data_IF_418972905285
#
_entry.id   IF_418972905285
#
_cell.length_a   1.000
_cell.length_b   1.000
_cell.length_c   1.000
_cell.angle_alpha   90.00
_cell.angle_beta   90.00
_cell.angle_gamma   90.00
#
_symmetry.space_group_name_H-M   'P 1'
#
loop_
_entity.id
_entity.type
_entity.pdbx_description
1 polymer ?
#
# COMPACT_ATOMS: atom_id res chain seq x y z
N UNK A 1 30.56 4.78 -45.15
CA UNK A 1 30.79 5.06 -46.67
C UNK A 1 29.20 4.52 -47.14
N UNK A 2 28.10 4.57 -47.49
CA UNK A 2 27.74 5.48 -48.56
C UNK A 2 27.29 4.32 -49.24
N UNK A 3 25.87 3.96 -49.70
CA UNK A 3 24.58 4.32 -50.25
C UNK A 3 23.65 3.71 -50.72
N UNK A 4 22.63 4.13 -50.39
CA UNK A 4 21.50 4.82 -50.78
C UNK A 4 21.24 3.73 -52.37
N UNK A 5 19.91 3.66 -52.72
CA UNK A 5 18.57 4.36 -52.75
C UNK A 5 17.81 3.73 -53.90
N UNK A 6 15.97 3.45 -53.67
CA UNK A 6 15.54 4.02 -55.00
C UNK A 6 14.33 2.60 -55.08
N UNK A 7 13.16 3.45 -54.41
CA UNK A 7 12.16 4.04 -55.03
C UNK A 7 11.39 3.12 -55.81
N UNK A 8 10.48 2.81 -56.58
CA UNK A 8 8.74 3.43 -55.67
C UNK A 8 7.78 2.74 -56.68
N UNK A 9 6.72 3.27 -56.36
CA UNK A 9 5.38 3.15 -57.03
C UNK A 9 4.12 3.00 -56.23
N UNK A 10 2.68 3.49 -57.07
CA UNK A 10 1.62 4.25 -56.38
C UNK A 10 0.32 3.64 -56.66
N UNK A 11 -0.71 4.38 -56.05
CA UNK A 11 -1.98 4.83 -56.62
C UNK A 11 -3.18 3.46 -56.70
N UNK A 12 -4.29 3.97 -55.84
CA UNK A 12 -5.40 3.16 -56.61
C UNK A 12 -6.63 3.09 -55.24
N UNK A 13 -7.26 4.08 -54.97
CA UNK A 13 -8.93 4.64 -55.12
C UNK A 13 -10.08 3.70 -54.60
N UNK A 14 -10.72 4.73 -53.93
CA UNK A 14 -11.47 4.37 -53.96
C UNK A 14 -12.66 3.81 -53.82
N UNK A 15 -14.01 3.95 -53.43
CA UNK A 15 -15.44 4.12 -52.95
C UNK A 15 -15.92 3.40 -51.69
N UNK A 16 -17.35 3.87 -51.32
CA UNK A 16 -18.78 3.60 -51.32
C UNK A 16 -19.25 3.76 -49.68
N UNK A 17 -19.01 4.56 -48.46
CA UNK A 17 -20.59 4.56 -48.13
C UNK A 17 -22.19 3.94 -48.98
N UNK A 18 -22.82 3.54 -48.12
CA UNK A 18 -24.10 4.10 -47.86
C UNK A 18 -24.41 4.14 -46.27
N UNK A 19 -25.27 4.90 -45.65
CA UNK A 19 -26.17 5.60 -44.65
C UNK A 19 -27.28 5.06 -45.02
N UNK A 20 -28.13 4.72 -44.77
CA UNK A 20 -30.10 5.38 -44.41
C UNK A 20 -30.76 4.65 -43.23
N UNK A 21 -31.34 5.28 -42.59
CA UNK A 21 -32.47 5.12 -41.76
C UNK A 21 -33.27 6.54 -42.55
N UNK A 22 -34.88 6.73 -42.71
CA UNK A 22 -35.60 7.53 -41.36
C UNK A 22 -36.67 6.96 -41.65
N UNK A 23 -37.79 7.17 -40.50
CA UNK A 23 -39.13 7.51 -40.88
C UNK A 23 -39.58 7.91 -39.51
N UNK A 24 -40.19 9.57 -39.52
CA UNK A 24 -41.72 9.74 -39.46
C UNK A 24 -42.41 9.52 -39.36
N UNK A 25 -43.47 9.78 -38.11
CA UNK A 25 -44.50 10.94 -37.62
C UNK A 25 -45.69 11.06 -37.53
N UNK A 26 -46.21 11.48 -36.49
CA UNK A 26 -48.19 11.75 -36.79
C UNK A 26 -48.36 11.94 -35.15
N UNK A 27 -49.55 12.28 -34.82
CA UNK A 27 -49.80 13.51 -33.95
C UNK A 27 -50.96 13.77 -33.29
N UNK A 28 -50.97 14.93 -32.18
CA UNK A 28 -51.47 16.08 -31.87
C UNK A 28 -52.52 15.26 -30.87
N UNK A 29 -53.34 15.54 -30.11
CA UNK A 29 -54.07 16.92 -29.59
C UNK A 29 -54.32 16.98 -28.16
N UNK A 30 -54.03 17.94 -27.12
CA UNK A 30 -55.07 19.52 -26.42
C UNK A 30 -55.82 18.93 -25.62
N UNK A 31 -55.68 20.09 -24.37
CA UNK A 31 -56.40 20.37 -23.39
C UNK A 31 -57.42 19.27 -22.35
N UNK A 32 -57.31 20.08 -20.94
CA UNK A 32 -57.62 21.36 -20.54
C UNK A 32 -57.57 21.32 -19.06
N UNK A 33 -56.72 22.71 -18.36
CA UNK A 33 -57.17 23.47 -17.46
C UNK A 33 -58.36 22.88 -16.17
N UNK A 34 -57.11 23.49 -14.97
CA UNK A 34 -57.67 23.98 -13.74
C UNK A 34 -57.89 23.45 -12.45
N UNK A 35 -57.39 23.36 -11.47
CA UNK A 35 -58.41 23.61 -9.88
C UNK A 35 -57.40 23.28 -9.05
N UNK A 36 -56.92 24.31 -8.17
CA UNK A 36 -55.88 23.84 -6.82
C UNK A 36 -57.11 24.28 -5.87
N UNK A 37 -56.92 23.89 -4.88
CA UNK A 37 -55.93 24.49 -3.51
C UNK A 37 -56.12 23.44 -2.88
N UNK A 38 -54.73 24.09 -1.71
CA UNK A 38 -53.90 23.55 -0.84
C UNK A 38 -54.79 23.11 0.54
N UNK A 39 -53.98 21.26 0.67
CA UNK A 39 -54.09 21.48 2.08
C UNK A 39 -53.02 21.06 3.08
N UNK A 40 -52.21 21.68 3.66
CA UNK A 40 -51.36 21.02 4.59
C UNK A 40 -50.83 19.91 4.84
N UNK A 41 -49.90 18.92 4.66
CA UNK A 41 -49.74 18.06 5.75
C UNK A 41 -47.85 18.10 5.41
N UNK A 42 -47.42 17.21 6.67
CA UNK A 42 -46.18 17.73 7.04
C UNK A 42 -44.94 17.08 6.78
N UNK A 43 -43.71 18.04 6.16
CA UNK A 43 -42.17 17.34 5.88
C UNK A 43 -41.69 16.80 7.15
N UNK A 44 -41.79 15.70 7.14
CA UNK A 44 -41.30 14.39 7.61
C UNK A 44 -40.21 13.99 7.24
N UNK A 45 -38.76 14.37 7.77
CA UNK A 45 -37.75 14.55 7.68
C UNK A 45 -37.13 13.59 6.82
N UNK A 46 -36.45 14.08 5.52
CA UNK A 46 -36.43 12.99 4.32
C UNK A 46 -34.65 12.83 5.29
N UNK A 47 -34.19 11.63 6.16
CA UNK A 47 -32.91 10.97 6.07
C UNK A 47 -32.52 9.91 4.83
N UNK A 48 -32.35 10.19 3.74
CA UNK A 48 -31.61 9.85 2.34
C UNK A 48 -30.24 9.41 3.20
N UNK A 49 -30.19 8.09 2.76
CA UNK A 49 -28.81 7.88 2.77
C UNK A 49 -27.86 6.61 3.99
N UNK A 50 -28.59 6.03 4.61
CA UNK A 50 -28.03 4.69 5.12
C UNK A 50 -27.20 3.93 4.07
N UNK A 51 -26.20 4.06 3.62
CA UNK A 51 -25.43 3.24 2.65
C UNK A 51 -25.76 1.32 3.30
N UNK A 52 -26.38 0.92 2.18
CA UNK A 52 -26.20 -0.98 3.02
C UNK A 52 -24.68 -1.24 3.43
N UNK A 53 -24.66 -1.03 4.36
CA UNK A 53 -23.38 -1.54 5.41
C UNK A 53 -23.20 -3.00 5.12
N UNK A 54 -21.88 -3.16 3.95
CA UNK A 54 -21.87 -4.72 3.43
C UNK A 54 -21.70 -5.97 4.50
N UNK A 55 -22.73 -6.63 4.76
CA UNK A 55 -22.86 -7.52 5.87
C UNK A 55 -21.26 -8.33 6.06
N UNK A 56 -20.54 -8.15 7.21
CA UNK A 56 -19.32 -8.36 7.39
C UNK A 56 -18.33 -7.65 7.15
N UNK A 57 -18.41 -5.89 6.64
CA UNK A 57 -17.60 -5.04 6.67
C UNK A 57 -17.28 -4.33 8.25
N UNK A 58 -15.69 -4.55 8.68
CA UNK A 58 -15.44 -3.98 9.62
C UNK A 58 -15.56 -2.01 9.22
N UNK A 59 -16.25 -1.54 10.73
CA UNK A 59 -16.51 -0.27 10.42
C UNK A 59 -15.20 0.62 9.92
N UNK A 60 -15.78 1.72 9.25
CA UNK A 60 -14.59 2.64 8.92
C UNK A 60 -13.67 2.88 10.44
N UNK A 61 -12.07 3.18 10.06
CA UNK A 61 -11.06 3.60 10.88
C UNK A 61 -11.31 2.22 11.95
N UNK A 62 -12.64 1.17 12.08
CA UNK A 62 -11.83 -0.23 13.29
C UNK A 62 -10.58 -0.99 12.30
N UNK A 63 -10.23 -1.98 13.60
CA UNK A 63 -8.98 -2.72 13.40
C UNK A 63 -9.78 -3.66 12.45
N UNK A 64 -9.18 -4.01 11.15
CA UNK A 64 -9.66 -5.20 10.62
C UNK A 64 -8.40 -6.91 11.32
N UNK A 65 -7.16 -6.45 11.66
CA UNK A 65 -6.41 -7.32 12.36
C UNK A 65 -4.78 -6.72 12.37
N UNK A 66 -3.80 -7.26 13.20
CA UNK A 66 -2.73 -7.52 13.33
C UNK A 66 -1.86 -7.98 12.40
N UNK A 67 -0.78 -7.55 11.77
CA UNK A 67 0.43 -8.69 11.29
C UNK A 67 0.98 -8.92 12.47
N UNK A 68 2.20 -10.27 12.53
CA UNK A 68 2.89 -10.79 13.26
C UNK A 68 3.90 -10.33 14.05
N UNK A 69 4.37 -8.82 13.72
CA UNK A 69 4.72 -8.04 14.44
C UNK A 69 3.64 -7.21 15.19
N UNK A 70 2.63 -7.30 15.15
CA UNK A 70 1.79 -5.96 15.85
C UNK A 70 1.55 -4.86 15.61
N UNK A 71 1.84 -5.18 13.76
CA UNK A 71 1.08 -3.70 13.18
C UNK A 71 -0.15 -3.95 12.66
N UNK A 72 -1.01 -3.07 13.09
CA UNK A 72 -2.12 -3.03 12.42
C UNK A 72 -2.82 -2.82 11.51
N UNK A 73 -3.59 -3.12 10.78
CA UNK A 73 -5.16 -3.09 9.55
C UNK A 73 -5.60 -2.37 9.85
N UNK A 74 -6.17 -0.95 9.25
CA UNK A 74 -7.62 -0.27 9.62
C UNK A 74 -8.34 -0.46 8.65
N UNK A 75 -9.31 -0.53 8.71
CA UNK A 75 -10.63 -0.62 7.46
C UNK A 75 -10.90 0.71 7.25
N UNK A 76 -10.44 0.68 6.09
CA UNK A 76 -10.94 1.74 4.65
C UNK A 76 -12.71 1.87 4.82
N UNK A 77 -13.20 1.11 5.28
CA UNK A 77 -14.91 1.05 5.32
C UNK A 77 -15.05 0.56 3.74
N UNK A 78 -14.31 0.85 2.73
CA UNK A 78 -14.91 0.73 1.20
C UNK A 78 -13.77 0.99 0.40
N UNK A 79 -13.43 0.26 -0.74
CA UNK A 79 -12.49 0.93 -1.98
C UNK A 79 -11.86 2.54 -2.20
N UNK A 80 -13.18 2.90 -2.11
CA UNK A 80 -13.39 4.56 -2.38
C UNK A 80 -13.48 5.77 -1.84
N UNK A 81 -13.60 4.96 -0.35
CA UNK A 81 -13.49 6.20 0.81
C UNK A 81 -11.66 7.01 0.61
N UNK A 82 -11.90 8.01 0.71
CA UNK A 82 -11.11 9.04 0.52
C UNK A 82 -11.36 9.95 1.82
N UNK A 83 -10.47 9.94 3.27
CA UNK A 83 -10.78 10.27 4.66
C UNK A 83 -10.00 12.09 4.32
N UNK A 84 -8.83 12.34 3.32
CA UNK A 84 -8.15 13.14 3.32
C UNK A 84 -7.06 13.64 4.69
N UNK A 85 -7.06 12.40 5.55
CA UNK A 85 -6.53 11.99 7.09
C UNK A 85 -5.29 11.72 7.15
N UNK A 86 -4.13 12.43 7.28
CA UNK A 86 -2.84 12.24 6.90
C UNK A 86 -2.08 11.75 8.32
N UNK A 87 -1.67 10.37 7.94
CA UNK A 87 -1.12 9.54 9.45
C UNK A 87 -0.07 9.63 9.16
N UNK A 88 0.78 9.79 10.49
CA UNK A 88 2.27 9.84 11.18
C UNK A 88 2.82 8.56 12.09
N UNK A 89 3.94 8.78 12.12
CA UNK A 89 4.53 7.45 13.09
C UNK A 89 5.89 8.44 13.33
N UNK A 90 6.01 8.28 14.17
CA UNK A 90 7.57 9.00 14.77
C UNK A 90 7.98 10.68 14.14
N UNK A 91 6.66 11.31 13.80
CA UNK A 91 6.69 12.34 13.05
C UNK A 91 6.70 12.39 11.79
N UNK A 92 6.96 11.09 11.19
CA UNK A 92 7.24 10.84 9.35
C UNK A 92 5.44 10.57 9.25
N UNK A 93 5.64 11.52 7.67
CA UNK A 93 4.09 10.93 7.43
C UNK A 93 4.13 9.89 6.71
N UNK A 94 3.15 8.91 7.16
CA UNK A 94 3.22 7.32 6.55
C UNK A 94 2.27 6.85 5.45
N UNK A 95 1.45 8.10 4.79
CA UNK A 95 0.26 8.26 4.11
C UNK A 95 -0.83 8.56 4.46
N UNK A 96 -2.15 8.20 3.52
CA UNK A 96 -3.43 9.04 3.81
C UNK A 96 -4.08 7.37 4.62
N UNK A 97 -5.02 7.53 5.53
CA UNK A 97 -6.00 6.86 6.29
C UNK A 97 -7.07 6.20 5.61
N UNK A 98 -7.30 5.26 5.11
CA UNK A 98 -6.65 3.88 5.69
C UNK A 98 -6.01 3.17 3.81
N UNK A 99 -5.65 4.06 3.27
CA UNK A 99 -5.12 3.35 1.89
C UNK A 99 -4.03 2.57 2.06
N UNK A 100 -3.61 1.38 0.99
CA UNK A 100 -2.71 0.75 1.22
C UNK A 100 -1.41 1.17 1.18
N UNK A 101 -1.06 1.83 0.34
CA UNK A 101 0.50 2.45 0.77
C UNK A 101 0.62 3.09 1.96
N UNK A 102 -0.46 3.71 2.51
CA UNK A 102 -0.02 3.85 4.08
C UNK A 102 0.34 2.90 5.29
N UNK A 103 -0.33 1.76 4.95
CA UNK A 103 -0.17 0.43 5.61
C UNK A 103 1.24 -0.07 5.22
N UNK A 104 1.62 -0.40 3.74
CA UNK A 104 2.74 -0.86 3.52
C UNK A 104 3.99 0.12 4.20
N UNK A 105 3.88 1.93 3.88
CA UNK A 105 4.81 2.47 4.57
C UNK A 105 5.27 2.15 5.91
N UNK A 106 4.20 2.04 6.66
CA UNK A 106 3.74 2.38 8.44
C UNK A 106 4.20 0.85 8.55
N UNK A 107 3.90 -0.54 7.88
CA UNK A 107 4.86 -1.71 8.06
C UNK A 107 6.13 -1.51 8.10
N UNK A 108 6.64 -0.68 7.19
CA UNK A 108 8.00 -1.46 6.32
C UNK A 108 9.05 -0.34 7.43
N UNK A 109 8.46 0.82 7.98
CA UNK A 109 9.21 1.53 8.90
C UNK A 109 8.96 0.92 10.42
N UNK A 110 8.18 0.20 10.83
CA UNK A 110 7.60 0.00 11.98
C UNK A 110 8.85 -1.28 12.15
N UNK A 111 8.62 -2.06 10.95
CA UNK A 111 9.24 -3.75 10.95
C UNK A 111 10.84 -3.73 10.46
N UNK A 112 11.04 -2.90 9.17
CA UNK A 112 12.90 -3.21 9.14
C UNK A 112 13.21 -1.65 9.14
N UNK A 113 12.77 -0.61 9.45
CA UNK A 113 13.60 0.81 9.73
C UNK A 113 14.11 1.06 8.31
N UNK A 114 12.94 0.67 7.66
CA UNK A 114 13.14 1.37 5.67
C UNK A 114 11.90 2.45 5.71
N UNK A 115 11.88 3.22 5.06
CA UNK A 115 10.87 3.90 4.48
C UNK A 115 10.69 3.65 3.41
N UNK A 116 9.54 3.56 2.58
CA UNK A 116 9.50 3.37 1.54
C UNK A 116 9.11 5.18 0.94
N UNK A 117 9.37 5.33 -0.85
CA UNK A 117 9.22 7.25 -0.93
C UNK A 117 7.38 6.99 -1.16
N UNK A 118 7.59 8.14 -1.26
CA UNK A 118 6.01 8.90 -1.13
C UNK A 118 5.93 8.75 -3.08
N UNK A 119 4.83 7.96 -3.30
CA UNK A 119 4.16 8.17 -4.61
C UNK A 119 2.51 8.54 -4.69
N UNK A 120 2.11 8.85 -5.59
CA UNK A 120 0.75 9.10 -6.27
C UNK A 120 -0.09 7.65 -5.85
N UNK A 121 0.16 6.67 -6.37
CA UNK A 121 -0.12 5.76 -7.24
C UNK A 121 0.78 4.65 -6.78
N UNK A 122 0.12 3.02 -6.20
CA UNK A 122 0.50 1.93 -5.70
C UNK A 122 1.21 1.14 -6.70
N UNK A 123 0.33 1.12 -8.18
CA UNK A 123 1.10 0.26 -9.10
C UNK A 123 2.34 1.02 -9.71
N UNK A 124 2.69 2.04 -9.35
CA UNK A 124 3.93 2.82 -10.00
C UNK A 124 5.51 2.13 -8.73
N UNK A 125 5.22 1.73 -8.10
CA UNK A 125 6.05 1.12 -7.05
C UNK A 125 7.08 -0.13 -7.62
N UNK A 126 6.32 -0.96 -8.83
CA UNK A 126 6.99 -1.97 -9.51
C UNK A 126 8.32 -1.14 -10.58
N UNK A 127 8.56 0.29 -10.37
CA UNK A 127 9.50 0.98 -10.81
C UNK A 127 10.38 1.71 -9.41
N UNK A 128 10.15 1.20 -8.46
CA UNK A 128 11.05 1.81 -7.35
C UNK A 128 12.27 1.18 -7.40
N UNK A 129 13.11 1.80 -7.57
CA UNK A 129 14.63 1.06 -7.63
C UNK A 129 15.29 1.85 -5.59
N UNK A 130 14.51 2.11 -4.84
CA UNK A 130 15.47 2.38 -3.49
C UNK A 130 14.25 3.01 -2.60
N UNK A 131 14.38 2.59 -1.07
CA UNK A 131 13.85 2.93 -0.02
C UNK A 131 14.51 3.95 0.84
N UNK A 132 14.12 4.44 1.80
CA UNK A 132 15.26 5.30 2.77
C UNK A 132 15.20 4.82 4.15
N UNK A 133 16.14 4.99 4.34
CA UNK A 133 16.96 4.63 5.81
C UNK A 133 17.64 5.89 6.55
N UNK A 134 17.09 5.97 7.93
CA UNK A 134 18.08 6.97 8.54
C UNK A 134 19.40 6.72 8.30
N UNK A 135 20.27 7.35 7.95
CA UNK A 135 21.97 7.38 8.41
C UNK A 135 22.02 7.30 10.22
N UNK A 136 22.84 6.68 10.83
CA UNK A 136 22.76 6.52 12.00
C UNK A 136 23.15 7.98 12.28
N UNK A 137 22.83 8.28 13.58
CA UNK A 137 23.34 10.01 14.28
C UNK A 137 24.38 9.89 14.27
N UNK A 138 25.33 10.57 13.57
CA UNK A 138 26.69 10.44 13.73
C UNK A 138 27.42 11.45 14.80
N UNK A 139 26.48 11.51 15.87
CA UNK A 139 26.40 12.20 17.22
C UNK A 139 26.14 10.75 18.01
N UNK A 140 26.05 10.03 18.06
CA UNK A 140 26.72 8.32 18.53
C UNK A 140 27.95 8.49 19.38
N UNK A 141 28.92 9.29 18.83
CA UNK A 141 30.10 9.38 19.47
C UNK A 141 30.34 10.36 20.53
N UNK A 142 29.16 10.93 20.89
CA UNK A 142 29.57 11.66 21.71
C UNK A 142 28.97 11.57 23.26
N UNK A 143 27.68 10.75 23.35
CA UNK A 143 26.73 10.48 23.91
C UNK A 143 27.42 9.49 25.01
N UNK A 144 28.61 8.95 24.38
CA UNK A 144 29.05 7.41 25.70
C UNK A 144 30.54 8.44 26.56
N UNK A 145 30.80 9.27 26.19
CA UNK A 145 31.78 9.72 27.43
C UNK A 145 30.57 10.70 28.81
N UNK A 146 29.43 11.22 28.49
CA UNK A 146 28.52 11.11 29.81
C UNK A 146 28.19 10.05 30.54
N UNK A 147 27.22 8.78 29.82
CA UNK A 147 26.92 8.14 30.51
C UNK A 147 28.05 7.73 31.75
N UNK A 148 29.36 7.46 31.40
CA UNK A 148 30.36 6.83 32.06
C UNK A 148 30.57 7.80 33.58
N UNK A 149 30.21 9.26 33.30
CA UNK A 149 30.60 9.93 34.64
C UNK A 149 29.59 10.56 35.36
N UNK A 150 28.27 9.60 35.26
CA UNK A 150 27.13 10.03 35.86
C UNK A 150 26.74 8.43 36.74
N UNK A 151 27.85 7.45 36.93
CA UNK A 151 27.85 6.24 37.55
C UNK A 151 28.88 6.36 38.78
N UNK A 152 29.13 7.68 39.18
CA UNK A 152 30.30 7.72 40.44
C UNK A 152 29.32 8.58 41.34
N UNK A 153 28.09 9.16 41.46
CA UNK A 153 27.51 9.79 42.28
C UNK A 153 26.25 9.25 42.69
N UNK A 154 25.51 7.97 43.51
CA UNK A 154 24.79 8.07 43.83
C UNK A 154 24.43 8.13 45.55
N UNK A 155 23.97 9.06 45.51
CA UNK A 155 23.02 9.72 47.22
C UNK A 155 22.46 10.80 47.00
N UNK A 156 20.85 10.27 46.59
CA UNK A 156 19.70 10.86 47.43
C UNK A 156 18.63 11.32 46.42
N UNK A 157 17.28 10.72 46.63
CA UNK A 157 16.53 10.85 45.59
C UNK A 157 15.59 12.07 45.68
N UNK A 158 15.49 12.53 44.75
CA UNK A 158 14.51 13.73 44.76
C UNK A 158 14.42 14.54 43.13
N UNK A 159 14.38 14.65 41.99
CA UNK A 159 14.09 15.05 40.78
C UNK A 159 13.30 14.53 40.00
N UNK A 160 12.53 14.71 39.59
CA UNK A 160 11.71 14.17 38.37
C UNK A 160 12.40 14.37 36.91
N UNK A 161 13.03 12.75 36.68
CA UNK A 161 13.92 13.00 35.32
C UNK A 161 12.60 14.00 33.85
N UNK A 162 13.46 14.47 33.78
CA UNK A 162 13.06 15.00 32.44
C UNK A 162 13.76 14.44 31.36
N UNK A 163 12.72 13.62 31.25
CA UNK A 163 13.20 12.58 29.84
C UNK A 163 13.37 13.92 28.47
N UNK A 164 14.28 13.97 27.67
CA UNK A 164 14.44 14.81 26.62
C UNK A 164 13.53 14.43 25.83
N UNK A 165 12.43 15.41 25.37
CA UNK A 165 11.90 15.47 24.18
C UNK A 165 12.08 14.79 22.89
N UNK A 166 11.49 13.68 23.15
CA UNK A 166 11.69 12.75 21.78
C UNK A 166 11.67 14.03 20.20
N UNK A 167 12.80 13.91 20.15
CA UNK A 167 12.76 15.05 18.83
C UNK A 167 11.86 14.10 17.55
N UNK A 168 11.31 14.92 17.24
CA UNK A 168 9.98 14.57 15.75
C UNK A 168 11.11 14.54 14.71
N UNK A 169 10.99 13.50 14.15
CA UNK A 169 11.66 12.99 12.96
C UNK A 169 11.18 13.67 11.83
N UNK A 170 12.24 14.25 11.09
CA UNK A 170 11.05 14.87 9.56
C UNK A 170 11.65 13.86 8.70
N UNK A 171 10.82 13.73 7.56
CA UNK A 171 10.70 12.89 6.78
C UNK A 171 11.98 13.27 5.34
N UNK A 172 12.25 12.29 4.78
CA UNK A 172 12.93 12.88 3.57
C UNK A 172 13.23 13.51 2.54
N UNK A 173 11.74 14.10 2.77
CA UNK A 173 11.51 15.60 1.74
C UNK A 173 12.06 16.87 2.27
N UNK A 174 11.67 16.86 3.83
CA UNK A 174 11.89 18.35 4.46
C UNK A 174 13.59 17.87 5.45
N UNK A 175 13.94 16.78 5.15
CA UNK A 175 15.19 16.45 5.97
C UNK A 175 15.96 15.70 5.37
N UNK A 176 17.12 15.88 4.02
CA UNK A 176 17.16 15.20 3.03
C UNK A 176 19.01 14.34 3.45
N UNK A 177 19.44 14.99 3.95
CA UNK A 177 20.70 14.95 4.81
C UNK A 177 21.08 13.58 5.98
N UNK A 178 19.30 13.49 6.70
CA UNK A 178 19.17 12.69 7.68
C UNK A 178 18.94 11.25 7.46
N UNK A 179 18.90 11.24 5.87
CA UNK A 179 17.98 9.81 4.90
C UNK A 179 19.71 9.22 4.03
N UNK A 180 19.35 7.88 3.92
CA UNK A 180 20.33 7.32 2.61
C UNK A 180 19.34 6.61 2.21
N UNK A 181 19.94 6.07 0.72
CA UNK A 181 18.94 5.65 -0.23
C UNK A 181 19.51 4.30 -0.34
N UNK A 182 18.80 3.18 0.17
CA UNK A 182 18.93 1.46 0.33
C UNK A 182 18.59 1.05 -1.38
N UNK A 183 19.16 0.13 -1.72
CA UNK A 183 18.92 -0.16 -3.36
C UNK A 183 17.28 -1.14 -2.96
N UNK A 184 17.11 -1.35 -3.93
CA UNK A 184 15.36 -2.05 -3.77
C UNK A 184 15.65 -3.53 -4.95
N UNK A 185 15.00 -4.19 -4.81
CA UNK A 185 15.36 -5.22 -6.21
C UNK A 185 14.24 -5.74 -6.41
N UNK A 186 12.87 -5.07 -7.33
CA UNK A 186 12.14 -5.74 -7.85
C UNK A 186 11.96 -6.71 -8.79
N UNK A 187 11.28 -8.03 -8.26
CA UNK A 187 11.49 -9.39 -8.70
C UNK A 187 9.84 -9.48 -9.60
N UNK A 188 9.98 -9.45 -11.18
CA UNK A 188 8.75 -9.44 -11.66
C UNK A 188 8.00 -10.76 -11.28
N UNK A 189 6.52 -10.52 -11.73
CA UNK A 189 5.74 -11.97 -11.27
C UNK A 189 6.43 -13.11 -12.94
N UNK A 190 6.53 -14.27 -12.40
CA UNK A 190 6.87 -15.12 -13.08
C UNK A 190 8.57 -14.95 -13.39
N UNK A 191 9.13 -14.66 -12.71
CA UNK A 191 11.17 -14.84 -11.75
C UNK A 191 11.48 -15.88 -11.44
N UNK A 192 12.30 -16.32 -11.75
CA UNK A 192 13.46 -17.48 -11.14
C UNK A 192 13.64 -17.05 -9.35
N UNK A 193 13.46 -16.10 -9.01
CA UNK A 193 13.50 -15.64 -7.32
C UNK A 193 11.96 -16.05 -6.74
N UNK A 194 12.15 -16.46 -5.74
CA UNK A 194 11.27 -16.87 -5.09
C UNK A 194 10.17 -15.50 -4.29
N UNK A 195 9.15 -15.35 -4.12
CA UNK A 195 8.81 -14.07 -2.77
C UNK A 195 9.43 -14.72 -1.39
N UNK A 196 9.51 -13.42 -0.52
CA UNK A 196 10.27 -14.25 0.67
C UNK A 196 8.97 -13.12 1.55
N UNK A 197 9.14 -13.52 2.51
CA UNK A 197 8.73 -12.62 3.63
C UNK A 197 9.06 -11.22 3.97
N UNK A 198 8.15 -10.28 4.48
CA UNK A 198 8.84 -9.43 4.13
C UNK A 198 9.19 -8.49 3.21
N UNK A 199 8.69 -8.95 1.93
CA UNK A 199 8.49 -8.15 0.83
C UNK A 199 7.35 -7.39 0.16
N UNK A 200 7.06 -6.20 -0.55
CA UNK A 200 6.27 -5.98 -0.78
C UNK A 200 5.40 -6.21 -2.12
N UNK A 201 4.38 -7.08 -2.64
CA UNK A 201 3.52 -7.51 -3.22
C UNK A 201 2.95 -5.85 -4.01
N UNK A 202 2.96 -6.13 -5.31
CA UNK A 202 2.86 -4.74 -6.17
C UNK A 202 1.67 -5.31 -7.12
N UNK A 203 0.80 -4.59 -7.75
CA UNK A 203 -0.32 -4.83 -8.34
C UNK A 203 -0.56 -3.56 -9.48
N UNK A 204 -1.18 -3.93 -10.83
CA UNK A 204 -1.48 -3.05 -11.78
C UNK A 204 -2.22 -2.30 -11.23
N UNK A 205 -2.68 -1.04 -12.03
CA UNK A 205 -3.72 -0.90 -12.64
C UNK A 205 -4.87 -1.86 -13.20
N UNK A 206 -6.21 -1.36 -12.64
CA UNK A 206 -7.51 -2.50 -12.76
C UNK A 206 -8.28 -1.81 -12.89
N UNK A 207 -9.92 -2.26 -13.43
CA UNK A 207 -10.81 -2.06 -13.86
C UNK A 207 -11.10 -2.13 -12.02
N UNK A 208 -11.77 -1.19 -11.61
CA UNK A 208 -11.80 -1.34 -9.63
C UNK A 208 -10.60 -0.73 -9.16
N UNK A 209 -9.71 -0.49 -9.40
CA UNK A 209 -8.05 -0.12 -8.97
C UNK A 209 -7.41 0.63 -10.10
N UNK A 210 -7.92 1.78 -10.03
CA UNK A 210 -7.16 2.47 -11.03
C UNK A 210 -5.54 3.05 -10.68
N UNK A 211 -5.42 2.84 -8.86
CA UNK A 211 -4.17 3.80 -8.36
C UNK A 211 -3.37 2.11 -8.51
N UNK A 212 -3.89 1.04 -8.93
CA UNK A 212 -3.37 -0.11 -8.38
C UNK A 212 -3.02 -0.43 -7.19
N UNK A 213 -2.51 -1.70 -6.65
CA UNK A 213 -2.64 -2.01 -4.95
C UNK A 213 -1.33 -2.34 -4.81
N UNK A 214 -0.59 -2.11 -3.27
CA UNK A 214 0.37 -2.54 -2.88
C UNK A 214 0.16 -3.13 -1.42
N UNK A 215 0.66 -4.59 -0.91
CA UNK A 215 0.36 -5.36 0.12
C UNK A 215 1.87 -5.56 0.42
N UNK A 216 1.75 -6.05 1.69
CA UNK A 216 3.15 -6.86 2.34
C UNK A 216 2.90 -8.41 2.56
N UNK A 217 4.20 -9.38 2.24
CA UNK A 217 4.04 -10.39 2.11
C UNK A 217 4.41 -10.86 3.14
N UNK A 218 4.01 -11.31 4.43
CA UNK A 218 3.87 -11.49 5.51
C UNK A 218 4.50 -12.66 5.91
N UNK A 219 4.42 -13.99 5.01
CA UNK A 219 4.74 -15.31 5.33
C UNK A 219 4.72 -16.16 3.65
N UNK A 220 5.42 -16.93 3.57
CA UNK A 220 5.93 -17.47 2.37
C UNK A 220 6.05 -19.05 2.54
N UNK A 221 5.03 -19.96 2.22
CA UNK A 221 4.93 -21.38 2.81
C UNK A 221 5.38 -21.95 1.50
N UNK A 222 6.70 -22.08 1.39
CA UNK A 222 7.26 -23.17 0.33
C UNK A 222 6.54 -24.48 0.07
N UNK A 223 6.20 -25.43 1.25
CA UNK A 223 5.67 -26.04 1.21
C UNK A 223 4.25 -26.65 1.00
N UNK A 224 3.52 -25.92 1.54
CA UNK A 224 2.11 -25.80 0.93
C UNK A 224 1.70 -24.86 -0.49
N UNK A 225 2.95 -24.11 -0.77
CA UNK A 225 2.83 -23.60 -2.04
C UNK A 225 1.45 -22.03 -1.79
N UNK A 226 1.95 -22.09 -0.66
CA UNK A 226 1.18 -20.52 -0.14
C UNK A 226 1.92 -19.33 0.09
N UNK A 227 1.28 -17.80 -0.42
CA UNK A 227 1.76 -16.50 0.22
C UNK A 227 0.72 -15.92 0.68
N UNK A 228 0.93 -15.23 1.87
CA UNK A 228 -0.06 -14.68 3.24
C UNK A 228 0.56 -13.12 2.87
N UNK A 229 -0.60 -12.51 3.10
CA UNK A 229 -0.44 -10.97 2.35
C UNK A 229 -1.21 -10.34 3.19
N UNK A 230 -0.43 -8.96 4.01
CA UNK A 230 -1.15 -8.24 4.56
C UNK A 230 -1.92 -7.16 3.82
N UNK A 231 -2.70 -6.19 4.26
CA UNK A 231 -3.05 -4.89 3.60
C UNK A 231 -4.04 -4.20 3.82
N UNK A 232 -4.19 -2.89 3.73
CA UNK A 232 -5.23 -1.99 3.59
C UNK A 232 -5.99 -1.62 2.13
N UNK A 233 -6.93 -1.31 2.48
CA UNK A 233 -8.39 -0.40 1.49
C UNK A 233 -8.38 -2.02 0.17
N UNK A 234 -8.41 -3.17 0.16
CA UNK A 234 -8.78 -4.02 -0.52
C UNK A 234 -9.86 -5.12 -0.08
N UNK A 235 -9.33 -5.89 0.93
CA UNK A 235 -10.42 -6.80 2.00
C UNK A 235 -11.12 -5.50 3.25
N UNK A 236 -11.92 -5.96 3.48
CA UNK A 236 -13.15 -4.97 4.54
C UNK A 236 -13.36 -5.72 5.74
N UNK A 237 -13.07 -6.92 5.67
CA UNK A 237 -13.75 -8.25 6.92
C UNK A 237 -12.26 -8.44 7.81
N UNK A 238 -12.68 -8.50 9.26
CA UNK A 238 -12.31 -8.85 10.36
C UNK A 238 -11.20 -9.91 9.80
N UNK A 239 -9.69 -9.97 10.49
CA UNK A 239 -9.09 -11.09 10.31
C UNK A 239 -9.09 -12.59 10.72
N UNK A 240 -9.49 -11.97 12.04
CA UNK A 240 -10.26 -13.28 12.71
C UNK A 240 -8.99 -14.07 12.96
N UNK A 241 -8.12 -13.51 14.72
CA UNK A 241 -6.73 -13.86 14.86
C UNK A 241 -5.80 -14.36 14.08
N UNK A 242 -6.26 -14.10 12.10
CA UNK A 242 -4.63 -14.29 11.81
C UNK A 242 -3.98 -12.81 11.64
N UNK A 243 -3.37 -13.24 11.12
CA UNK A 243 -2.04 -12.15 10.32
C UNK A 243 -1.62 -11.37 9.35
N UNK A 244 -2.59 -11.88 8.63
CA UNK A 244 -2.67 -11.73 6.79
C UNK A 244 -4.22 -10.68 6.76
N UNK A 245 -4.56 -10.60 5.77
CA UNK A 245 -5.85 -10.74 4.50
C UNK A 245 -6.43 -11.24 3.44
N UNK A 246 -5.24 -12.06 3.27
CA UNK A 246 -5.27 -12.77 2.05
C UNK A 246 -4.47 -14.00 2.34
N UNK A 247 -4.67 -14.81 1.58
CA UNK A 247 -3.56 -16.19 1.30
C UNK A 247 -3.95 -16.39 -0.11
N UNK A 248 -2.69 -16.53 -1.00
CA UNK A 248 -2.56 -16.52 -2.19
C UNK A 248 -1.56 -17.97 -2.56
N UNK A 249 -2.33 -18.70 -3.86
CA UNK A 249 -1.73 -19.84 -4.18
C UNK A 249 0.10 -19.75 -5.13
N UNK A 250 0.92 -20.03 -4.59
CA UNK A 250 2.34 -19.83 -5.31
C UNK A 250 2.30 -20.98 -6.22
N UNK A 251 2.31 -20.73 -7.17
CA UNK A 251 2.89 -21.85 -8.31
C UNK A 251 4.21 -21.63 -8.58
N UNK A 252 5.05 -23.03 -9.13
CA UNK A 252 6.26 -23.00 -9.44
C UNK A 252 6.13 -23.92 -10.53
N UNK A 253 6.31 -23.18 -11.85
CA UNK A 253 6.25 -23.96 -13.37
C UNK A 253 7.75 -23.91 -13.69
N UNK A 254 9.01 -25.00 -13.62
CA UNK A 254 10.06 -24.67 -14.19
C UNK A 254 11.01 -23.86 -13.90
N UNK A 255 10.64 -23.44 -12.26
CA UNK A 255 12.00 -22.73 -11.76
C UNK A 255 11.34 -21.24 -11.77
N UNK A 256 10.41 -20.64 -12.27
CA UNK A 256 9.44 -19.32 -12.11
C UNK A 256 8.23 -19.27 -11.14
N UNK A 257 8.31 -18.62 -10.55
CA UNK A 257 7.00 -18.02 -9.57
C UNK A 257 6.33 -17.44 -9.71
N UNK A 258 4.92 -17.80 -9.35
CA UNK A 258 4.00 -17.10 -10.06
C UNK A 258 3.04 -16.85 -8.59
N UNK A 259 2.33 -15.93 -8.34
CA UNK A 259 1.58 -15.66 -7.20
C UNK A 259 0.12 -15.58 -7.50
N UNK A 260 -0.97 -16.50 -7.44
CA UNK A 260 -2.26 -16.58 -8.11
C UNK A 260 -3.46 -15.81 -7.51
N UNK A 261 -3.39 -14.68 -7.72
CA UNK A 261 -4.50 -14.08 -7.05
C UNK A 261 -5.90 -13.73 -8.19
N UNK A 262 -6.41 -14.49 -7.59
CA UNK A 262 -7.64 -14.67 -8.69
C UNK A 262 -8.95 -13.30 -8.67
N UNK A 263 -8.82 -12.22 -8.22
CA UNK A 263 -8.52 -10.97 -8.40
C UNK A 263 -8.03 -10.03 -9.61
N UNK A 264 -6.82 -10.20 -9.75
CA UNK A 264 -5.99 -9.71 -10.25
C UNK A 264 -4.35 -9.91 -9.67
N UNK A 265 -3.88 -10.84 -10.86
CA UNK A 265 -2.86 -10.61 -11.39
C UNK A 265 -1.32 -9.57 -11.11
N UNK A 266 -0.29 -10.05 -9.90
CA UNK A 266 0.60 -8.89 -9.31
C UNK A 266 1.46 -8.50 -10.47
N UNK A 267 2.09 -7.70 -10.86
CA UNK A 267 3.05 -7.34 -11.60
C UNK A 267 4.51 -7.79 -10.89
N UNK A 268 4.52 -8.34 -9.59
CA UNK A 268 5.72 -9.07 -8.43
C UNK A 268 6.15 -8.46 -7.47
N UNK A 269 6.72 -8.66 -6.52
CA UNK A 269 7.10 -8.26 -5.65
C UNK A 269 8.72 -7.79 -5.35
N UNK A 270 8.86 -6.84 -4.32
CA UNK A 270 9.92 -5.65 -3.94
C UNK A 270 10.53 -6.31 -2.62
N UNK A 271 11.72 -6.52 -2.88
CA UNK A 271 12.56 -7.42 -1.85
C UNK A 271 13.79 -6.17 -1.64
N UNK A 272 14.10 -6.31 0.16
CA UNK A 272 14.89 -5.16 0.56
C UNK A 272 15.77 -5.76 0.36
N UNK A 273 17.40 -5.17 0.93
CA UNK A 273 18.31 -5.92 1.51
C UNK A 273 17.89 -6.28 3.18
N UNK A 274 17.91 -7.28 3.29
CA UNK A 274 17.82 -7.50 4.46
C UNK A 274 18.85 -7.15 5.52
N UNK A 275 18.43 -6.26 6.63
CA UNK A 275 19.45 -6.13 7.59
C UNK A 275 20.33 -7.73 7.83
N UNK A 276 21.25 -8.13 7.20
CA UNK A 276 21.75 -9.51 7.05
C UNK A 276 22.75 -8.93 7.52
N UNK A 277 23.46 -8.64 8.91
CA UNK A 277 24.75 -9.22 9.50
C UNK A 277 24.56 -9.27 10.91
N UNK A 278 23.92 -8.68 11.33
CA UNK A 278 24.11 -8.64 13.48
C UNK A 278 22.86 -9.55 14.24
N UNK A 279 22.20 -10.06 13.41
CA UNK A 279 20.89 -10.65 14.30
C UNK A 279 20.88 -12.15 14.09
N UNK A 280 22.08 -13.20 13.25
CA UNK A 280 22.28 -13.85 12.73
C UNK A 280 23.08 -15.07 13.63
N UNK A 281 23.59 -14.37 14.84
CA UNK A 281 24.79 -15.07 14.89
C UNK A 281 24.40 -16.43 16.65
N UNK A 282 23.14 -15.90 17.14
CA UNK A 282 22.22 -16.41 18.42
C UNK A 282 21.45 -17.24 18.20
N UNK A 283 21.65 -18.07 17.18
CA UNK A 283 20.87 -19.32 17.02
C UNK A 283 21.05 -20.19 16.33
N UNK A 284 22.92 -20.03 15.91
CA UNK A 284 23.96 -21.37 15.49
C UNK A 284 25.13 -21.96 16.40
N UNK A 285 24.67 -21.00 17.64
CA UNK A 285 25.52 -21.41 19.40
C UNK A 285 24.89 -21.96 20.21
N UNK A 286 23.39 -22.56 19.82
CA UNK A 286 23.23 -23.51 21.11
C UNK A 286 22.88 -24.89 20.48
N UNK A 287 23.76 -26.01 19.88
CA UNK A 287 24.45 -26.76 20.58
C UNK A 287 23.09 -27.60 20.88
N UNK A 288 23.17 -28.96 19.52
CA UNK A 288 24.58 -29.68 19.15
C UNK A 288 25.22 -30.50 21.15
N UNK A 289 24.47 -30.78 21.56
CA UNK A 289 24.56 -32.57 22.19
C UNK A 289 23.50 -32.68 22.95
#
# INVERSE_FOLDING_TARGET
MGSASSADSKVGASAGRPSRSPSTAGPISTTDTAGAPQMSSSLAATTTGRGTRRVGAVTLHDICGHTHHGVPAYSNGTSNTWTNTKSFRDGVFMGYQWQCVEFARRWLWSTQRLLLPERNCAYSFSSCAYVYRLKADTTQGQGREMAAAADALLASPSSEAITPAARVLRGPREDKDAWEKVPVTFIKQGGLVPPVASSLIVYPMSWGSPWGHIGVITEVDMERRLVYVADQNRYFHHWNDKSHSAVFPLECDKGRFYIRDHESECKGWMTFPTVVAEHRETVQQAGCL
#
